data_IF_708286212019
#
_entry.id   IF_708286212019
#
_cell.length_a   1.000
_cell.length_b   1.000
_cell.length_c   1.000
_cell.angle_alpha   90.00
_cell.angle_beta   90.00
_cell.angle_gamma   90.00
#
_symmetry.space_group_name_H-M   'P 1'
#
loop_
_entity.id
_entity.type
_entity.pdbx_description
1 polymer ?
#
# COMPACT_ATOMS: atom_id res chain seq x y z
N UNK A 1 -12.94 -21.50 37.48
CA UNK A 1 -13.53 -22.46 37.12
C UNK A 1 -14.19 -22.38 35.63
N UNK A 2 -13.05 -22.74 34.63
CA UNK A 2 -13.25 -22.70 33.47
C UNK A 2 -14.53 -23.58 33.24
N UNK A 3 -15.41 -23.02 32.15
CA UNK A 3 -16.70 -24.18 31.78
C UNK A 3 -16.32 -24.30 29.87
N UNK A 4 -16.25 -25.46 29.62
CA UNK A 4 -16.13 -25.67 28.57
C UNK A 4 -17.41 -25.37 26.95
N UNK A 5 -17.44 -24.92 25.71
CA UNK A 5 -18.34 -25.00 25.52
C UNK A 5 -17.95 -25.48 24.16
N UNK A 6 -18.59 -26.12 23.25
CA UNK A 6 -18.83 -27.05 21.90
C UNK A 6 -18.25 -26.58 20.77
N UNK A 7 -17.37 -25.60 20.50
CA UNK A 7 -16.90 -24.74 19.35
C UNK A 7 -15.67 -24.66 19.80
N UNK A 8 -15.31 -25.16 20.76
CA UNK A 8 -13.07 -25.17 21.10
C UNK A 8 -13.16 -23.73 20.89
N UNK A 9 -13.63 -22.54 21.46
CA UNK A 9 -13.27 -21.20 21.35
C UNK A 9 -12.96 -21.08 22.86
N UNK A 10 -11.89 -20.43 23.39
CA UNK A 10 -11.13 -20.33 24.41
C UNK A 10 -11.85 -18.72 24.77
N UNK A 11 -12.71 -18.35 25.58
CA UNK A 11 -13.39 -17.08 25.77
C UNK A 11 -12.17 -16.55 27.02
N UNK A 12 -11.55 -16.03 27.21
CA UNK A 12 -10.94 -15.13 28.11
C UNK A 12 -12.06 -14.42 28.68
N UNK A 13 -12.28 -14.24 29.73
CA UNK A 13 -12.81 -13.21 30.61
C UNK A 13 -13.60 -11.34 29.96
N UNK A 14 -14.55 -11.43 29.46
CA UNK A 14 -14.89 -9.89 29.05
C UNK A 14 -14.03 -9.17 28.38
N UNK A 15 -14.21 -9.00 26.68
CA UNK A 15 -14.12 -8.27 26.14
C UNK A 15 -12.92 -7.62 25.11
N UNK A 16 -11.56 -8.18 25.43
CA UNK A 16 -10.60 -7.64 24.87
C UNK A 16 -10.16 -8.67 23.53
N UNK A 17 -10.27 -8.43 22.25
CA UNK A 17 -9.60 -8.77 21.31
C UNK A 17 -8.58 -9.33 21.01
N UNK A 18 -8.37 -10.65 20.43
CA UNK A 18 -6.24 -10.52 20.77
C UNK A 18 -5.72 -10.16 20.06
N UNK A 19 -4.36 -10.44 19.95
CA UNK A 19 -3.28 -9.71 19.64
C UNK A 19 -3.66 -9.63 17.91
N UNK A 20 -3.96 -11.39 17.34
CA UNK A 20 -3.95 -11.43 15.92
C UNK A 20 -5.59 -11.24 15.57
N UNK A 21 -6.65 -11.14 16.48
CA UNK A 21 -8.14 -10.41 15.75
C UNK A 21 -7.49 -8.45 15.74
N UNK A 22 -6.59 -8.29 16.77
CA UNK A 22 -6.27 -6.95 16.41
C UNK A 22 -6.28 -7.02 15.04
N UNK A 23 -5.14 -7.19 14.62
CA UNK A 23 -4.11 -7.22 13.75
C UNK A 23 -4.92 -7.09 12.34
N UNK A 24 -5.96 -8.76 12.08
CA UNK A 24 -6.46 -8.69 11.20
C UNK A 24 -7.83 -7.78 11.42
N UNK A 25 -8.40 -7.22 12.40
CA UNK A 25 -9.33 -5.77 12.21
C UNK A 25 -8.55 -4.70 11.77
N UNK A 26 -7.65 -4.46 12.01
CA UNK A 26 -6.42 -2.93 11.65
C UNK A 26 -6.23 -3.68 9.80
N UNK A 27 -6.20 -5.00 9.39
CA UNK A 27 -5.78 -4.92 8.34
C UNK A 27 -7.51 -4.79 7.52
N UNK A 28 -8.30 -5.73 7.79
CA UNK A 28 -9.47 -4.99 7.43
C UNK A 28 -9.78 -3.50 7.03
N UNK A 29 -9.82 -2.64 8.00
CA UNK A 29 -9.97 -1.40 8.07
C UNK A 29 -9.02 -1.00 7.30
N UNK A 30 -7.71 -1.22 6.90
CA UNK A 30 -6.72 -1.00 5.74
C UNK A 30 -6.94 -0.86 4.34
N UNK A 31 -8.07 -2.34 4.53
CA UNK A 31 -8.58 -2.62 3.11
C UNK A 31 -9.47 -1.61 2.34
N UNK A 32 -10.23 -1.47 4.03
CA UNK A 32 -11.63 -0.45 3.09
C UNK A 32 -11.56 0.73 2.64
N UNK A 33 -10.10 1.14 2.97
CA UNK A 33 -9.81 2.60 3.12
C UNK A 33 -8.88 2.58 1.65
N UNK A 34 -8.64 1.60 1.43
CA UNK A 34 -8.41 1.38 -0.46
C UNK A 34 -9.28 1.25 -1.03
N UNK A 35 -10.09 0.40 -0.90
CA UNK A 35 -11.32 0.26 -1.41
C UNK A 35 -11.81 1.13 -2.31
N UNK A 36 -12.21 2.17 -0.97
CA UNK A 36 -12.90 3.88 -1.07
C UNK A 36 -12.61 4.31 -1.93
N UNK A 37 -10.55 4.25 -1.79
CA UNK A 37 -9.70 5.07 -2.55
C UNK A 37 -9.74 4.49 -4.05
N UNK A 38 -10.57 3.34 -4.98
CA UNK A 38 -10.99 2.85 -5.90
C UNK A 38 -10.00 2.04 -6.06
N UNK A 39 -9.00 1.39 -5.58
CA UNK A 39 -7.85 0.43 -5.64
C UNK A 39 -9.08 -0.90 -5.64
N UNK A 40 -8.47 -2.25 -6.48
CA UNK A 40 -8.73 -3.24 -5.94
C UNK A 40 -7.97 -4.01 -5.22
N UNK A 41 -8.82 -4.62 -4.07
CA UNK A 41 -7.95 -5.01 -2.94
C UNK A 41 -7.69 -6.58 -2.72
N UNK A 42 -6.55 -7.20 -2.65
CA UNK A 42 -6.48 -8.89 -2.21
C UNK A 42 -5.44 -8.70 -1.39
N UNK A 43 -6.37 -9.69 0.04
CA UNK A 43 -5.96 -9.20 1.21
C UNK A 43 -5.06 -11.00 1.63
N UNK A 44 -4.41 -11.07 2.27
CA UNK A 44 -3.37 -12.14 2.88
C UNK A 44 -3.14 -12.88 1.69
N UNK A 45 -2.31 -12.48 0.70
CA UNK A 45 -2.11 -12.97 -0.40
C UNK A 45 -0.46 -13.46 -0.21
N UNK A 46 0.11 -14.49 -1.77
CA UNK A 46 1.34 -14.88 -1.81
C UNK A 46 1.91 -14.28 -2.94
N UNK A 47 2.54 -13.75 -2.94
CA UNK A 47 3.63 -13.03 -4.04
C UNK A 47 4.90 -13.24 -4.28
N UNK A 48 5.38 -14.29 -5.28
CA UNK A 48 6.44 -14.86 -5.55
C UNK A 48 6.83 -15.26 -4.27
N UNK A 49 6.05 -15.93 -3.40
CA UNK A 49 6.61 -16.89 -1.95
C UNK A 49 6.80 -15.75 -1.01
N UNK A 50 5.96 -14.81 -0.99
CA UNK A 50 6.32 -13.86 0.44
C UNK A 50 4.84 -13.43 0.49
N UNK A 51 4.77 -13.46 2.14
CA UNK A 51 3.18 -13.44 2.37
C UNK A 51 3.32 -11.75 2.38
N UNK A 52 2.21 -11.52 1.95
CA UNK A 52 2.09 -9.74 1.27
C UNK A 52 0.40 -9.90 2.32
N UNK A 53 0.52 -8.52 3.85
CA UNK A 53 -1.37 -8.10 3.88
C UNK A 53 -2.14 -7.62 3.08
N UNK A 54 -1.99 -7.02 2.10
CA UNK A 54 -3.06 -6.60 1.34
C UNK A 54 -1.83 -6.35 0.18
N UNK A 55 -2.83 -6.76 -1.14
CA UNK A 55 -1.75 -6.66 -2.62
C UNK A 55 -2.94 -5.06 -3.10
N UNK A 56 -2.93 -4.37 -3.50
CA UNK A 56 -3.78 -2.96 -3.79
C UNK A 56 -2.87 -2.58 -5.03
N UNK A 57 -4.30 -2.52 -6.25
CA UNK A 57 -3.54 -2.65 -7.92
C UNK A 57 -4.96 -1.43 -7.88
N UNK A 58 -4.46 -0.16 -8.74
CA UNK A 58 -5.33 0.52 -9.54
C UNK A 58 -4.97 0.84 -11.18
N UNK A 59 -5.98 0.71 -11.70
CA UNK A 59 -5.63 0.76 -13.56
C UNK A 59 -5.88 2.58 -13.84
N UNK A 60 -5.03 2.89 -14.00
CA UNK A 60 -5.12 4.21 -14.23
C UNK A 60 -5.52 4.46 -16.17
N UNK A 61 -6.44 5.18 -16.74
CA UNK A 61 -6.80 4.97 -18.55
C UNK A 61 -5.59 6.10 -18.80
N UNK A 62 -5.06 4.97 -19.72
CA UNK A 62 -3.62 5.95 -20.28
C UNK A 62 -2.44 5.89 -19.56
N UNK A 63 -2.70 5.17 -18.71
CA UNK A 63 -1.10 5.37 -17.80
C UNK A 63 -0.98 3.65 -17.33
N UNK A 64 0.32 2.95 -16.68
CA UNK A 64 0.35 2.12 -16.74
C UNK A 64 0.11 1.54 -14.67
N UNK A 65 -0.78 0.01 -14.58
CA UNK A 65 -1.51 -0.75 -13.75
C UNK A 65 -0.12 -0.11 -12.37
N UNK A 66 -0.79 0.50 -11.40
CA UNK A 66 0.20 0.52 -10.47
C UNK A 66 -0.39 -0.71 -8.97
N UNK A 67 0.36 -1.04 -8.51
CA UNK A 67 0.59 -1.75 -7.52
C UNK A 67 1.43 -1.90 -6.24
N UNK A 68 0.45 -2.03 -5.58
CA UNK A 68 1.23 -1.38 -4.05
C UNK A 68 1.04 -2.64 -3.08
N UNK A 69 2.58 -2.96 -2.17
CA UNK A 69 2.53 -4.22 -1.33
C UNK A 69 1.68 -3.07 -0.37
N UNK A 70 0.52 -3.17 0.59
CA UNK A 70 0.80 -2.83 1.92
C UNK A 70 1.05 -3.78 2.93
N UNK A 71 1.56 -3.03 3.76
CA UNK A 71 2.20 -4.05 5.57
C UNK A 71 1.43 -3.71 6.66
N UNK A 72 0.23 -4.24 6.99
CA UNK A 72 -0.72 -3.64 7.70
C UNK A 72 -0.44 -3.80 9.39
N UNK A 73 0.65 -2.99 10.17
CA UNK A 73 1.08 -3.13 11.11
C UNK A 73 0.30 -2.36 12.33
N UNK A 74 -0.67 -3.67 13.10
CA UNK A 74 -1.34 -3.00 14.68
C UNK A 74 -0.12 -3.37 15.57
N UNK A 75 0.09 -2.47 16.75
CA UNK A 75 0.36 -1.41 17.72
C UNK A 75 -0.34 -1.63 18.94
N UNK A 76 -0.04 -2.50 19.93
CA UNK A 76 -1.40 -2.08 21.42
C UNK A 76 -0.42 -1.35 22.04
N UNK A 77 0.64 -0.82 21.59
CA UNK A 77 1.54 0.21 22.74
C UNK A 77 3.04 0.41 21.92
N UNK A 78 3.50 1.80 22.16
CA UNK A 78 4.70 1.48 21.47
C UNK A 78 4.70 2.28 20.28
N UNK A 79 6.30 2.40 19.03
CA UNK A 79 6.05 2.60 17.51
C UNK A 79 6.65 1.41 16.83
N UNK A 80 6.70 1.93 15.75
CA UNK A 80 7.03 0.86 14.61
C UNK A 80 8.52 0.84 14.40
N UNK A 81 9.25 0.01 15.11
CA UNK A 81 10.76 0.21 14.88
C UNK A 81 11.82 -0.05 13.58
N UNK A 82 13.26 0.04 13.78
CA UNK A 82 13.41 -0.32 12.97
C UNK A 82 13.39 -1.61 11.95
N UNK A 83 13.83 -2.66 13.13
CA UNK A 83 13.59 -4.35 12.38
C UNK A 83 12.24 -4.55 11.58
N UNK A 84 10.89 -3.82 11.87
CA UNK A 84 9.98 -4.10 11.35
C UNK A 84 9.80 -3.36 9.96
N UNK A 85 10.72 -2.26 9.91
CA UNK A 85 10.55 -1.50 8.54
C UNK A 85 12.02 -2.08 7.65
N UNK A 86 12.83 -3.02 8.29
CA UNK A 86 13.83 -3.81 7.35
C UNK A 86 13.72 -4.91 7.10
N UNK A 87 12.48 -5.42 7.67
CA UNK A 87 11.90 -6.74 7.03
C UNK A 87 11.12 -6.22 6.24
N UNK A 88 10.31 -5.16 6.19
CA UNK A 88 9.03 -4.66 5.36
C UNK A 88 10.16 -4.52 4.03
N UNK A 89 11.08 -3.63 4.09
CA UNK A 89 11.96 -3.04 3.02
C UNK A 89 12.61 -4.59 2.19
N UNK A 90 13.51 -5.18 2.76
CA UNK A 90 13.83 -6.09 2.27
C UNK A 90 12.71 -6.98 1.34
N UNK A 91 11.25 -7.49 1.74
CA UNK A 91 10.54 -7.82 0.85
C UNK A 91 9.80 -7.11 -0.61
N UNK A 92 9.68 -5.55 0.16
CA UNK A 92 9.37 -4.84 -0.74
C UNK A 92 10.55 -4.02 -1.61
N UNK A 93 11.75 -4.29 -1.88
CA UNK A 93 12.80 -4.01 -2.65
C UNK A 93 12.77 -5.60 -3.60
N UNK A 94 12.43 -6.78 -3.27
CA UNK A 94 12.47 -8.00 -4.07
C UNK A 94 11.54 -8.30 -5.16
N UNK A 95 10.03 -8.04 -4.60
CA UNK A 95 8.99 -7.62 -5.07
C UNK A 95 9.17 -6.39 -6.01
N UNK A 96 9.86 -5.76 -6.31
CA UNK A 96 9.60 -3.86 -6.90
C UNK A 96 10.74 -5.29 -7.98
N UNK A 97 12.23 -5.38 -7.56
CA UNK A 97 12.79 -5.48 -8.77
C UNK A 97 12.32 -6.75 -9.33
N UNK A 98 11.35 -7.95 -8.80
CA UNK A 98 10.77 -8.75 -9.59
C UNK A 98 9.53 -8.10 -10.74
N UNK A 99 9.25 -6.59 -10.64
CA UNK A 99 8.46 -6.44 -11.25
C UNK A 99 6.76 -6.50 -10.71
N UNK A 100 6.77 -7.26 -9.70
CA UNK A 100 6.03 -7.43 -8.89
C UNK A 100 4.67 -6.69 -8.62
N UNK A 101 5.47 -5.67 -7.93
CA UNK A 101 4.55 -4.11 -7.37
C UNK A 101 5.54 -3.05 -7.98
N UNK A 102 4.24 -1.97 -8.18
CA UNK A 102 5.16 -1.20 -8.21
C UNK A 102 5.92 0.18 -7.23
N UNK A 103 5.23 -0.28 -6.22
CA UNK A 103 5.80 0.54 -4.82
C UNK A 103 5.62 -0.62 -3.53
N UNK A 104 5.61 0.07 -2.13
CA UNK A 104 5.08 -0.58 -1.27
C UNK A 104 4.65 0.41 0.29
N UNK A 105 4.06 0.37 0.89
CA UNK A 105 3.31 1.27 2.11
C UNK A 105 2.98 0.20 3.08
N UNK A 106 3.93 0.56 4.47
CA UNK A 106 3.76 0.16 5.65
C UNK A 106 2.54 1.43 5.77
N UNK A 107 1.49 0.66 6.73
CA UNK A 107 -0.06 1.20 7.12
C UNK A 107 0.56 0.75 9.00
N UNK A 108 -0.12 2.16 9.76
CA UNK A 108 0.45 1.28 11.28
C UNK A 108 -0.77 2.24 12.03
N UNK A 109 -1.17 1.91 13.11
CA UNK A 109 -2.38 2.57 14.33
C UNK A 109 -1.43 3.31 15.00
N UNK A 110 -0.04 3.07 15.08
CA UNK A 110 0.98 3.97 16.21
C UNK A 110 2.09 5.15 14.90
N UNK A 111 2.88 5.58 15.72
CA UNK A 111 3.98 6.38 15.49
C UNK A 111 4.80 5.56 14.80
N UNK A 112 5.88 5.99 14.33
CA UNK A 112 7.18 5.34 13.59
C UNK A 112 8.40 5.86 14.49
N UNK A 113 9.21 5.06 14.29
CA UNK A 113 10.66 5.35 15.27
C UNK A 113 11.59 6.27 14.52
N UNK A 114 12.03 7.62 14.72
CA UNK A 114 12.78 8.17 13.97
C UNK A 114 13.78 7.43 13.16
N UNK A 115 14.59 6.36 13.66
CA UNK A 115 15.33 5.59 12.79
C UNK A 115 14.40 5.38 11.34
N UNK A 116 13.39 4.85 11.40
CA UNK A 116 12.75 3.94 10.66
C UNK A 116 12.01 5.38 9.72
N UNK A 117 11.60 5.72 9.98
CA UNK A 117 11.39 7.66 9.20
C UNK A 117 12.31 7.78 8.33
N UNK A 118 13.38 8.25 9.06
CA UNK A 118 14.83 8.25 8.41
C UNK A 118 14.82 7.76 7.34
N UNK A 119 15.45 6.04 7.61
CA UNK A 119 15.07 5.22 5.92
C UNK A 119 13.92 5.11 4.71
N UNK A 120 12.99 5.49 5.40
CA UNK A 120 11.90 5.46 4.26
C UNK A 120 12.02 6.91 3.36
N UNK A 121 12.54 8.15 4.05
CA UNK A 121 12.88 8.97 3.02
C UNK A 121 14.09 8.56 2.08
N UNK A 122 15.16 7.71 2.62
CA UNK A 122 15.96 7.34 1.18
C UNK A 122 15.13 6.00 0.19
N UNK A 123 14.54 6.56 0.13
CA UNK A 123 13.52 5.35 -0.60
C UNK A 123 12.20 5.64 -1.32
N UNK A 124 12.76 6.03 -2.56
CA UNK A 124 11.89 6.45 -3.71
C UNK A 124 10.75 5.77 -3.91
N UNK A 125 10.69 4.06 -3.30
CA UNK A 125 9.39 3.36 -3.66
C UNK A 125 8.63 2.78 -2.05
N UNK A 126 9.39 3.12 -1.45
CA UNK A 126 8.55 2.78 0.14
C UNK A 126 7.90 4.30 0.53
N UNK A 127 7.14 4.03 1.33
CA UNK A 127 6.41 5.06 2.40
C UNK A 127 5.88 4.48 3.29
N UNK A 128 6.09 4.83 4.69
CA UNK A 128 5.33 4.95 5.78
C UNK A 128 4.06 5.76 6.14
N UNK A 129 3.17 5.14 6.80
CA UNK A 129 1.89 6.04 6.98
C UNK A 129 1.38 5.35 8.20
N UNK A 130 0.76 6.70 8.97
CA UNK A 130 -0.29 5.70 9.94
C UNK A 130 -2.12 6.08 9.10
N UNK A 131 -2.26 5.10 10.00
CA UNK A 131 -3.88 5.25 9.50
C UNK A 131 -4.54 6.23 9.20
N UNK A 132 -4.41 7.63 10.41
CA UNK A 132 -5.21 8.67 10.06
C UNK A 132 -4.03 9.59 8.78
N UNK A 133 -3.13 9.24 8.75
CA UNK A 133 -2.89 9.81 7.20
C UNK A 133 -3.56 8.88 5.87
N UNK A 134 -3.59 7.99 6.08
CA UNK A 134 -4.41 7.19 4.97
C UNK A 134 -5.74 7.71 4.89
N UNK A 135 -6.42 7.80 6.26
CA UNK A 135 -7.56 8.23 6.45
C UNK A 135 -7.53 10.01 5.16
N UNK A 136 -6.83 10.89 5.44
CA UNK A 136 -6.67 11.86 5.03
C UNK A 136 -6.75 11.65 3.56
N UNK A 137 -6.54 10.62 2.99
CA UNK A 137 -5.80 10.73 1.70
C UNK A 137 -7.70 10.70 0.70
N UNK A 138 -8.55 9.94 1.78
CA UNK A 138 -10.36 10.37 1.51
C UNK A 138 -10.70 11.19 0.91
N UNK A 139 -9.89 12.28 2.30
CA UNK A 139 -10.69 14.21 1.76
C UNK A 139 -10.36 14.58 1.15
N UNK A 140 -8.86 13.93 0.73
CA UNK A 140 -8.11 15.15 -0.07
C UNK A 140 -7.47 14.44 -1.54
N UNK A 141 -8.38 13.65 -2.42
CA UNK A 141 -8.00 13.01 -3.73
C UNK A 141 -7.29 13.36 -4.57
N UNK A 142 -7.62 14.63 -5.04
CA UNK A 142 -6.40 15.43 -6.00
C UNK A 142 -4.94 15.63 -5.50
N UNK A 143 -4.63 14.96 -4.04
CA UNK A 143 -3.57 15.55 -3.45
C UNK A 143 -2.48 13.97 -3.50
N UNK A 144 -3.85 13.28 -3.33
CA UNK A 144 -3.50 11.20 -3.40
C UNK A 144 -2.62 10.58 -4.87
N UNK A 145 -3.57 12.01 -6.00
CA UNK A 145 -3.94 11.52 -7.14
C UNK A 145 -2.50 12.20 -8.02
N UNK A 146 -1.86 13.52 -7.20
CA UNK A 146 -1.14 14.10 -7.48
C UNK A 146 0.08 13.88 -7.18
N UNK A 147 0.22 12.81 -6.03
CA UNK A 147 1.46 11.91 -5.78
C UNK A 147 1.18 10.84 -6.13
N UNK A 148 0.60 10.09 -6.74
CA UNK A 148 0.59 8.91 -7.52
C UNK A 148 1.24 9.24 -8.82
N UNK A 149 1.27 10.39 -9.26
CA UNK A 149 1.73 11.18 -10.44
C UNK A 149 3.16 10.97 -10.43
N UNK A 150 3.35 12.21 -9.47
CA UNK A 150 5.07 12.16 -9.19
C UNK A 150 5.56 11.09 -8.41
N UNK A 151 5.21 10.04 -8.63
CA UNK A 151 5.76 8.55 -7.99
C UNK A 151 5.94 7.71 -9.32
N UNK A 152 5.10 8.10 -10.06
CA UNK A 152 5.01 7.58 -11.74
C UNK A 152 6.19 8.32 -12.23
N UNK A 153 6.28 9.39 -12.61
CA UNK A 153 7.04 10.30 -13.04
C UNK A 153 8.74 10.69 -12.77
N UNK A 154 9.34 10.37 -11.32
CA UNK A 154 10.04 10.33 -10.51
C UNK A 154 10.99 8.80 -11.19
N UNK A 155 10.30 8.19 -11.92
CA UNK A 155 11.01 6.89 -12.71
C UNK A 155 11.71 7.35 -13.72
N UNK A 156 13.10 6.83 -14.26
CA UNK A 156 13.34 7.07 -15.40
C UNK A 156 13.11 6.25 -16.63
N UNK A 157 11.70 6.26 -16.83
CA UNK A 157 10.87 5.73 -18.04
C UNK A 157 9.89 6.57 -18.65
N UNK A 158 10.17 8.16 -18.57
CA UNK A 158 9.27 8.82 -19.31
C UNK A 158 10.18 9.58 -20.48
N UNK A 159 10.91 8.84 -21.23
CA UNK A 159 11.47 9.89 -22.64
C UNK A 159 10.08 9.77 -23.54
N UNK A 160 9.23 9.13 -23.49
CA UNK A 160 8.79 8.81 -24.86
C UNK A 160 6.84 9.16 -25.08
N UNK A 161 6.82 10.39 -24.14
CA UNK A 161 5.86 10.82 -24.40
C UNK A 161 5.53 11.28 -26.25
N UNK A 162 4.96 10.37 -27.30
CA UNK A 162 4.59 10.61 -28.34
C UNK A 162 3.24 11.64 -27.89
N UNK A 163 3.70 12.75 -28.32
CA UNK A 163 2.40 13.78 -28.35
C UNK A 163 1.08 13.35 -29.16
N UNK A 164 -0.15 12.64 -29.20
CA UNK A 164 -0.90 12.52 -30.28
C UNK A 164 -1.79 13.88 -30.30
N UNK A 165 -1.10 14.45 -30.93
CA UNK A 165 -1.74 15.80 -31.85
C UNK A 165 -1.78 15.52 -33.39
N UNK A 166 -2.79 13.99 -33.32
CA UNK A 166 -3.37 13.94 -34.68
C UNK A 166 -4.12 15.20 -34.54
N UNK A 167 -3.63 16.02 -35.82
CA UNK A 167 -4.75 17.38 -36.16
C UNK A 167 -4.15 16.75 -37.54
N UNK A 168 -5.30 16.02 -38.26
CA UNK A 168 -5.94 15.87 -39.42
C UNK A 168 -5.83 16.88 -40.81
N UNK A 169 -4.95 16.80 -41.75
CA UNK A 169 -5.39 17.69 -42.89
C UNK A 169 -4.87 17.54 -43.80
N UNK A 170 -5.84 16.64 -44.61
CA UNK A 170 -5.71 16.08 -45.88
C UNK A 170 -5.32 17.74 -47.37
N UNK A 171 -4.21 17.58 -47.75
CA UNK A 171 -4.76 18.55 -49.49
C UNK A 171 -3.18 17.66 -50.30
N UNK A 172 -3.70 17.93 -51.13
CA UNK A 172 -2.95 17.24 -52.16
C UNK A 172 -1.90 18.26 -53.21
N UNK A 173 -1.61 17.45 -54.77
CA UNK A 173 -0.85 18.01 -55.60
C UNK A 173 0.33 18.47 -55.19
N UNK A 174 1.40 18.44 -56.20
CA UNK A 174 1.89 17.22 -57.42
C UNK A 174 3.18 17.32 -57.20
N UNK A 175 3.76 15.85 -57.81
CA UNK A 175 4.94 15.99 -58.52
C UNK A 175 5.20 16.28 -60.13
#
# INVERSE_FOLDING_TARGET
MTGLDWKGMIMTTEGDLTTTEKGQNFEKEVAAIYEALGYKVERNVQVKGHQVDLLVTRSLAGARTITYMIDAKNRSSGSVGINDFASFSTTATRLFLDGAITGAIMVTNADFSQIASGQALDSNNLRLMTINELRNEIFNPSEALTRTIIDYEAREINAEYIALDAESNLAHVIG
#
